data_IF_769967598906
#
_entry.id   IF_769967598906
#
_cell.length_a   1.000
_cell.length_b   1.000
_cell.length_c   1.000
_cell.angle_alpha   90.00
_cell.angle_beta   90.00
_cell.angle_gamma   90.00
#
_symmetry.space_group_name_H-M   'P 1'
#
loop_
_entity.id
_entity.type
_entity.pdbx_description
1 polymer ?
#
# COMPACT_ATOMS: atom_id res chain seq x y z
N UNK A 1 0.52 11.93 -17.69
CA UNK A 1 0.62 11.65 -16.38
C UNK A 1 1.70 12.21 -15.91
N UNK A 2 2.16 12.87 -15.08
CA UNK A 2 3.07 13.74 -14.35
C UNK A 2 3.52 12.65 -13.61
N UNK A 3 4.76 12.37 -13.06
CA UNK A 3 5.30 11.73 -11.67
C UNK A 3 5.48 12.83 -10.50
N UNK A 4 5.05 12.04 -9.40
CA UNK A 4 4.51 12.56 -7.89
C UNK A 4 5.69 11.84 -6.92
N UNK A 5 6.21 12.20 -6.21
CA UNK A 5 6.86 11.82 -5.02
C UNK A 5 5.61 11.32 -3.99
N UNK A 6 5.75 10.16 -3.53
CA UNK A 6 5.01 9.39 -2.63
C UNK A 6 5.68 8.61 -1.52
N UNK A 7 5.07 7.89 -0.37
CA UNK A 7 5.92 7.30 0.51
C UNK A 7 5.54 5.85 0.52
N UNK A 8 6.54 5.07 0.41
CA UNK A 8 5.70 3.52 0.64
C UNK A 8 6.45 3.51 1.74
N UNK A 9 5.68 2.54 2.76
CA UNK A 9 5.52 1.40 3.86
C UNK A 9 5.63 0.17 3.56
N UNK A 10 6.86 -0.64 4.07
CA UNK A 10 7.66 -1.97 3.61
C UNK A 10 7.83 -2.27 5.03
N UNK A 11 7.69 -3.40 5.23
CA UNK A 11 8.02 -4.52 6.47
C UNK A 11 8.97 -5.20 6.23
N UNK A 12 9.96 -4.76 7.80
CA UNK A 12 12.03 -5.60 7.24
C UNK A 12 12.04 -6.06 8.76
N UNK A 13 13.07 -6.36 9.08
CA UNK A 13 13.62 -7.22 10.01
C UNK A 13 14.60 -6.14 10.77
N UNK A 14 14.89 -6.10 11.62
CA UNK A 14 16.12 -5.35 12.70
C UNK A 14 16.93 -5.98 12.58
N UNK A 15 17.04 -7.44 12.14
CA UNK A 15 18.24 -8.39 12.09
C UNK A 15 18.73 -8.93 13.75
N UNK A 16 18.01 -8.35 15.12
CA UNK A 16 17.83 -8.67 16.20
C UNK A 16 16.78 -9.76 16.43
N UNK A 17 17.72 -10.52 16.89
CA UNK A 17 16.72 -11.76 18.17
C UNK A 17 16.11 -12.44 17.47
N UNK A 18 14.51 -13.45 17.33
CA UNK A 18 13.78 -14.12 16.64
C UNK A 18 12.78 -13.47 16.77
N UNK A 19 11.58 -13.46 15.43
CA UNK A 19 9.70 -12.98 16.25
C UNK A 19 9.65 -14.14 16.77
N UNK A 20 7.74 -13.83 16.72
CA UNK A 20 7.05 -14.81 17.26
C UNK A 20 6.90 -15.71 16.44
N UNK A 21 7.66 -15.78 14.72
CA UNK A 21 7.42 -16.88 14.29
C UNK A 21 8.07 -18.04 13.99
N UNK A 22 9.89 -17.41 15.21
CA UNK A 22 11.13 -17.85 14.93
C UNK A 22 11.76 -17.73 13.99
N UNK A 23 11.48 -16.29 12.82
CA UNK A 23 12.42 -15.71 12.20
C UNK A 23 12.67 -14.71 12.94
N UNK A 24 14.44 -14.86 12.23
CA UNK A 24 15.40 -13.91 12.82
C UNK A 24 15.25 -12.14 12.71
N UNK A 25 15.01 -11.23 14.11
CA UNK A 25 15.11 -10.01 13.95
C UNK A 25 13.35 -10.14 14.03
N UNK A 26 13.27 -8.72 14.87
CA UNK A 26 11.79 -8.42 15.02
C UNK A 26 11.21 -7.14 13.59
N UNK A 27 9.85 -7.83 13.04
CA UNK A 27 9.18 -7.10 12.15
C UNK A 27 9.43 -5.37 12.35
N UNK A 28 9.66 -4.46 12.16
CA UNK A 28 9.52 -3.23 11.71
C UNK A 28 8.67 -2.55 10.21
N UNK A 29 8.52 -1.53 10.87
CA UNK A 29 7.88 -0.47 9.15
C UNK A 29 8.92 0.46 8.63
N UNK A 30 9.13 0.19 7.52
CA UNK A 30 10.26 1.13 7.14
C UNK A 30 9.08 1.83 5.75
N UNK A 31 9.86 3.61 5.85
CA UNK A 31 9.56 4.05 5.11
C UNK A 31 10.49 4.61 3.67
N UNK A 32 9.62 4.45 2.52
CA UNK A 32 10.82 4.74 1.56
C UNK A 32 10.10 6.16 0.69
N UNK A 33 10.63 7.47 -0.12
CA UNK A 33 10.21 7.88 -0.65
C UNK A 33 10.34 7.40 -2.12
N UNK A 34 9.33 7.19 -2.54
CA UNK A 34 10.06 7.02 -4.66
C UNK A 34 9.08 7.92 -5.21
N UNK A 35 9.17 8.02 -6.70
CA UNK A 35 8.03 8.75 -7.34
C UNK A 35 7.29 7.47 -8.60
N UNK A 36 6.35 8.06 -8.59
CA UNK A 36 5.57 7.15 -9.67
C UNK A 36 4.34 8.34 -9.92
N UNK A 37 3.41 7.50 -10.75
CA UNK A 37 2.30 8.16 -11.41
C UNK A 37 1.01 8.09 -10.57
N UNK A 38 0.62 9.07 -10.09
CA UNK A 38 -0.69 9.19 -9.10
C UNK A 38 -1.85 8.64 -10.16
N UNK A 39 -3.34 7.93 -9.72
CA UNK A 39 -4.58 7.67 -10.43
C UNK A 39 -5.39 8.04 -9.26
N UNK A 40 -6.33 8.78 -9.16
CA UNK A 40 -7.53 8.21 -8.12
C UNK A 40 -8.28 7.26 -8.58
N UNK A 41 -8.42 6.38 -7.73
CA UNK A 41 -9.47 5.27 -8.08
C UNK A 41 -10.80 5.39 -7.11
N UNK A 42 -11.86 5.29 -8.09
CA UNK A 42 -13.17 5.90 -7.52
C UNK A 42 -13.65 3.87 -7.46
N UNK A 43 -14.95 4.20 -6.23
CA UNK A 43 -15.96 2.76 -6.24
C UNK A 43 -17.01 3.74 -5.25
N UNK A 44 -17.81 2.71 -5.31
CA UNK A 44 -19.14 2.40 -4.50
C UNK A 44 -19.42 1.76 -3.49
N UNK A 45 -20.05 2.33 -2.07
CA UNK A 45 -20.84 1.05 -1.18
C UNK A 45 -21.87 0.84 -2.25
N UNK A 46 -22.73 -0.41 -1.36
CA UNK A 46 -24.02 -1.01 -1.53
C UNK A 46 -25.19 0.19 -1.94
N UNK A 47 -25.02 0.97 -1.11
CA UNK A 47 -26.09 2.13 -0.14
C UNK A 47 -25.90 3.22 -1.35
N UNK A 48 -24.70 3.33 -2.23
CA UNK A 48 -24.41 4.55 -2.99
C UNK A 48 -23.22 5.09 -2.50
N UNK A 49 -23.09 5.63 -2.14
CA UNK A 49 -22.11 5.91 -1.10
C UNK A 49 -20.68 5.79 -1.91
N UNK A 50 -20.39 6.93 -2.58
CA UNK A 50 -18.77 6.76 -2.79
C UNK A 50 -18.08 7.42 -1.89
N UNK A 51 -16.83 6.41 -2.67
CA UNK A 51 -15.18 6.49 -2.07
C UNK A 51 -14.32 7.11 -3.34
N UNK A 52 -13.26 6.84 -2.61
CA UNK A 52 -11.94 7.02 -3.47
C UNK A 52 -10.15 6.99 -2.55
N UNK A 53 -9.42 6.58 -3.91
CA UNK A 53 -8.23 6.02 -2.97
C UNK A 53 -7.40 6.70 -3.90
N UNK A 54 -6.28 7.58 -3.51
CA UNK A 54 -4.90 7.62 -4.49
C UNK A 54 -4.07 6.77 -4.47
N UNK A 55 -4.01 6.20 -5.56
CA UNK A 55 -2.21 4.76 -6.16
C UNK A 55 -1.41 5.30 -6.73
N UNK A 56 -0.56 4.96 -6.23
CA UNK A 56 0.78 5.15 -7.28
C UNK A 56 1.52 3.99 -7.99
N UNK A 57 1.45 4.20 -8.85
CA UNK A 57 2.01 3.34 -10.46
C UNK A 57 3.26 3.72 -10.25
N UNK A 58 3.97 2.90 -9.83
CA UNK A 58 6.05 3.06 -9.65
C UNK A 58 6.61 1.53 -10.24
N UNK A 59 7.93 1.89 -10.76
CA UNK A 59 8.58 1.08 -11.52
C UNK A 59 8.95 -0.11 -9.93
N UNK A 60 9.74 -1.12 -10.06
CA UNK A 60 9.80 -1.88 -9.05
C UNK A 60 11.33 -2.56 -9.50
N UNK A 61 12.16 -3.16 -9.16
CA UNK A 61 13.61 -4.01 -9.17
C UNK A 61 13.40 -5.80 -9.74
N UNK A 62 12.07 -6.04 -9.16
CA UNK A 62 11.63 -7.57 -9.47
C UNK A 62 11.70 -7.82 -10.84
N UNK A 63 12.13 -8.93 -11.18
CA UNK A 63 12.49 -9.80 -12.18
C UNK A 63 11.20 -10.03 -12.93
N UNK A 64 10.34 -10.48 -12.43
CA UNK A 64 9.00 -11.05 -12.92
C UNK A 64 8.14 -9.95 -13.33
N UNK A 65 8.09 -8.93 -12.13
CA UNK A 65 7.21 -7.67 -12.44
C UNK A 65 7.84 -6.20 -12.88
N UNK A 66 7.50 -5.44 -13.81
CA UNK A 66 8.00 -4.24 -14.12
C UNK A 66 7.73 -3.38 -13.19
N UNK A 67 6.12 -3.41 -12.76
CA UNK A 67 5.20 -1.99 -12.07
C UNK A 67 4.88 -2.62 -10.70
N UNK A 68 4.19 -1.94 -10.12
CA UNK A 68 3.40 -1.99 -9.14
C UNK A 68 2.69 -0.94 -8.28
N UNK A 69 1.39 -1.37 -7.62
CA UNK A 69 0.69 0.05 -7.29
C UNK A 69 0.76 -0.34 -5.67
N UNK A 70 1.06 1.30 -5.32
CA UNK A 70 0.99 1.76 -3.76
C UNK A 70 0.00 2.65 -3.33
N UNK A 71 -1.03 2.10 -2.17
CA UNK A 71 -1.86 3.10 -2.02
C UNK A 71 -1.44 4.03 -0.88
N UNK A 72 -2.10 5.57 -1.40
CA UNK A 72 -1.56 6.37 -0.58
C UNK A 72 -1.52 7.10 0.48
N UNK A 73 -2.70 6.61 1.36
CA UNK A 73 -3.06 7.01 2.64
C UNK A 73 -2.26 5.98 3.90
N UNK A 74 -1.55 5.00 3.40
CA UNK A 74 -1.18 4.01 4.41
C UNK A 74 0.47 3.59 3.88
N UNK A 75 0.60 4.21 2.61
CA UNK A 75 1.93 3.58 1.55
C UNK A 75 2.06 1.88 1.20
N UNK A 76 1.31 1.31 1.64
CA UNK A 76 1.17 -0.23 1.29
C UNK A 76 1.10 -0.71 -0.01
N UNK A 77 1.74 -1.76 -0.08
CA UNK A 77 1.49 -2.75 -1.62
C UNK A 77 0.39 -2.78 -2.14
N UNK A 78 -0.59 -2.47 -3.17
CA UNK A 78 -1.50 -3.22 -3.42
C UNK A 78 -1.39 -4.29 -4.25
N UNK A 79 -0.69 -4.42 -5.51
CA UNK A 79 -0.22 -5.39 -6.26
C UNK A 79 1.07 -5.43 -7.21
N UNK A 80 1.33 -6.22 -8.02
CA UNK A 80 2.27 -6.20 -9.24
C UNK A 80 1.50 -6.28 -10.68
N UNK A 81 2.34 -5.83 -11.54
CA UNK A 81 2.27 -5.96 -12.73
C UNK A 81 3.19 -6.12 -13.67
N UNK A 82 3.10 -6.56 -15.02
CA UNK A 82 3.97 -6.91 -15.78
C UNK A 82 3.76 -5.35 -16.66
N UNK A 83 2.95 -3.99 -17.03
CA UNK A 83 2.77 -3.18 -17.29
C UNK A 83 2.24 -2.23 -16.76
N UNK A 84 2.24 -1.37 -16.64
CA UNK A 84 1.09 -0.01 -15.78
C UNK A 84 -0.13 -0.31 -16.02
N UNK A 85 -0.28 -0.63 -16.84
CA UNK A 85 -2.06 -0.87 -17.31
C UNK A 85 -2.53 -2.24 -16.70
N UNK A 86 -1.60 -3.46 -16.68
CA UNK A 86 -2.23 -4.18 -16.34
C UNK A 86 -2.44 -4.39 -14.65
N UNK A 87 -1.21 -3.84 -13.60
CA UNK A 87 -1.04 -3.16 -12.62
C UNK A 87 -2.64 -2.46 -12.13
N UNK A 88 -2.99 -1.37 -13.23
CA UNK A 88 -4.41 -0.26 -12.93
C UNK A 88 -5.25 -1.65 -13.16
N UNK A 89 -5.66 -3.02 -13.92
CA UNK A 89 -6.73 -2.95 -13.82
C UNK A 89 -6.71 -4.20 -12.43
N UNK A 90 -5.25 -4.68 -11.85
CA UNK A 90 -5.65 -5.73 -10.97
C UNK A 90 -5.95 -4.40 -9.87
N UNK A 91 -5.74 -3.45 -9.63
CA UNK A 91 -6.17 -2.13 -8.41
C UNK A 91 -8.01 -2.52 -8.40
N UNK A 92 -8.24 -2.07 -9.68
CA UNK A 92 -9.94 -2.21 -10.10
C UNK A 92 -10.10 -3.12 -9.21
N UNK A 93 -9.94 -4.78 -9.77
CA UNK A 93 -10.14 -6.25 -9.28
C UNK A 93 -9.92 -6.16 -7.63
N UNK A 94 -9.13 -5.31 -6.82
CA UNK A 94 -9.06 -5.11 -5.18
C UNK A 94 -9.50 -3.89 -4.83
N UNK A 95 -10.38 -3.33 -6.06
CA UNK A 95 -10.45 -1.98 -5.02
C UNK A 95 -11.63 -2.36 -3.69
N UNK A 96 -12.77 -3.33 -4.04
CA UNK A 96 -13.98 -3.00 -2.79
C UNK A 96 -13.33 -3.69 -2.17
N UNK A 97 -12.25 -4.97 -1.93
CA UNK A 97 -11.44 -5.59 -0.32
C UNK A 97 -10.86 -4.53 -0.06
N UNK A 98 -9.61 -3.89 -1.15
CA UNK A 98 -9.05 -2.84 -0.42
C UNK A 98 -9.64 -1.58 0.37
N UNK A 99 -11.02 -1.00 0.07
CA UNK A 99 -12.05 -0.02 0.45
C UNK A 99 -12.36 -0.97 2.12
N UNK A 100 -12.83 -1.87 1.96
CA UNK A 100 -13.10 -2.72 3.47
C UNK A 100 -12.02 -2.85 4.41
N UNK A 101 -10.88 -3.16 3.94
CA UNK A 101 -10.18 -2.99 4.73
C UNK A 101 -9.51 -1.56 5.77
N UNK A 102 -9.26 -0.91 4.60
CA UNK A 102 -8.92 0.51 5.00
C UNK A 102 -10.15 1.01 5.94
N UNK A 103 -11.27 0.36 5.90
CA UNK A 103 -12.19 1.36 6.52
C UNK A 103 -12.55 0.31 7.86
N UNK A 104 -11.41 -0.17 7.84
CA UNK A 104 -11.41 -0.91 9.65
C UNK A 104 -12.50 -2.38 9.18
N UNK A 105 -13.23 -2.85 8.06
CA UNK A 105 -14.26 -3.67 8.13
C UNK A 105 -13.72 -5.20 8.32
N UNK A 106 -14.46 -5.37 9.57
CA UNK A 106 -14.26 -7.43 9.89
C UNK A 106 -12.29 -6.95 9.77
N UNK A 107 -11.48 -6.66 10.49
CA UNK A 107 -10.28 -6.71 10.42
C UNK A 107 -10.08 -6.72 11.61
N UNK A 108 -9.18 -7.48 11.89
CA UNK A 108 -8.35 -8.03 13.40
C UNK A 108 -7.90 -6.51 13.83
N UNK A 109 -8.01 -6.35 15.58
CA UNK A 109 -7.29 -5.57 16.00
C UNK A 109 -5.74 -5.36 16.05
N UNK A 110 -4.86 -5.90 15.47
CA UNK A 110 -4.02 -6.34 14.74
C UNK A 110 -3.38 -5.14 13.71
N UNK A 111 -4.63 -5.84 12.83
CA UNK A 111 -4.30 -5.26 11.34
C UNK A 111 -4.97 -4.06 11.73
N UNK A 112 -5.84 -3.32 12.40
CA UNK A 112 -5.99 -1.70 12.52
C UNK A 112 -5.11 -1.24 13.23
N UNK A 113 -4.39 -1.55 14.15
CA UNK A 113 -3.08 -0.57 14.32
C UNK A 113 -2.07 -1.01 13.14
N UNK A 114 -1.67 -1.84 12.97
CA UNK A 114 -0.72 -2.03 11.82
C UNK A 114 -1.09 -0.30 10.91
N UNK A 115 -2.32 -0.43 10.31
CA UNK A 115 -3.24 0.47 9.37
C UNK A 115 -2.97 2.19 9.86
N UNK A 116 -3.05 1.71 11.30
CA UNK A 116 -2.90 3.14 11.85
C UNK A 116 -1.74 3.61 12.03
N UNK A 117 -0.72 3.16 12.08
CA UNK A 117 0.65 3.15 12.03
C UNK A 117 1.35 3.29 10.58
N UNK A 118 1.01 2.90 9.64
CA UNK A 118 1.25 3.24 8.62
C UNK A 118 0.60 4.38 8.22
N UNK A 119 -0.67 4.66 8.07
CA UNK A 119 -0.98 6.38 8.05
C UNK A 119 -0.14 7.17 8.46
N UNK A 120 -0.02 6.81 9.83
CA UNK A 120 1.03 8.28 10.61
C UNK A 120 2.45 8.39 10.18
N UNK A 121 3.07 7.26 9.52
CA UNK A 121 4.30 7.10 8.93
C UNK A 121 4.19 7.86 7.69
N UNK A 122 3.13 7.71 6.75
CA UNK A 122 2.72 8.77 5.80
C UNK A 122 2.65 10.01 5.98
N UNK A 123 1.63 10.15 6.60
CA UNK A 123 1.65 11.78 7.47
C UNK A 123 2.91 12.55 7.82
N UNK A 124 3.60 11.68 8.52
CA UNK A 124 4.97 12.35 8.94
C UNK A 124 6.44 12.43 8.26
N UNK A 125 5.88 11.62 7.10
CA UNK A 125 7.27 11.26 6.12
C UNK A 125 7.18 13.03 5.24
N UNK A 126 8.44 13.22 5.47
CA UNK A 126 8.76 14.59 4.56
C UNK A 126 9.17 14.52 2.64
N UNK A 127 8.18 14.42 2.08
CA UNK A 127 8.16 14.64 0.54
C UNK A 127 9.40 16.11 0.04
#
# INVERSE_FOLDING_TARGET
>A
MKKEKFVKVMRATDGNGLNQYGAKGNVIMKTEIDEGYKETVFGFEEDGTGYEYDVYYSKTTDTKYKWQATEGSTGLLICFGKTQATCADEVMRRLERMHKVLSYINISANMANMLDHCKELVRNAKI
#
